data_IF_532029882268
#
_entry.id   IF_532029882268
#
_cell.length_a   1.000
_cell.length_b   1.000
_cell.length_c   1.000
_cell.angle_alpha   90.00
_cell.angle_beta   90.00
_cell.angle_gamma   90.00
#
_symmetry.space_group_name_H-M   'P 1'
#
loop_
_entity.id
_entity.type
_entity.pdbx_description
1 polymer ?
#
# COMPACT_ATOMS: atom_id res chain seq x y z
N UNK A 1 -5.08 -12.91 -5.53
CA UNK A 1 -4.79 -11.90 -4.98
C UNK A 1 -3.18 -12.03 -4.56
N UNK A 2 -2.48 -10.58 -5.01
CA UNK A 2 -1.01 -10.60 -5.33
C UNK A 2 -0.85 -9.34 -3.92
N UNK A 3 0.04 -9.57 -2.69
CA UNK A 3 0.25 -8.37 -2.01
C UNK A 3 1.75 -8.55 -1.66
N UNK A 4 2.40 -7.08 -0.99
CA UNK A 4 4.05 -7.26 -0.95
C UNK A 4 3.61 -6.40 0.10
N UNK A 5 4.59 -6.46 0.71
CA UNK A 5 5.13 -5.46 2.16
C UNK A 5 5.12 -3.86 1.23
N UNK A 6 4.69 -3.29 2.27
CA UNK A 6 4.02 -1.30 1.94
C UNK A 6 5.19 -0.92 2.91
N UNK A 7 6.49 -0.32 2.71
CA UNK A 7 7.25 0.27 3.56
C UNK A 7 7.34 1.64 3.83
N UNK A 8 6.30 2.50 4.68
CA UNK A 8 6.07 3.72 4.46
C UNK A 8 6.78 4.13 6.04
N UNK A 9 7.77 5.42 5.86
CA UNK A 9 8.05 6.00 7.43
C UNK A 9 6.90 6.45 7.87
N UNK A 10 6.81 6.07 9.26
CA UNK A 10 6.08 6.12 10.37
C UNK A 10 5.13 5.31 10.35
N UNK A 11 5.03 4.24 9.62
CA UNK A 11 3.79 3.02 9.28
C UNK A 11 4.63 1.86 9.83
N UNK A 12 3.75 1.08 9.98
CA UNK A 12 4.31 -0.13 10.77
C UNK A 12 5.03 -1.20 9.54
N UNK A 13 5.87 -2.14 9.61
CA UNK A 13 6.10 -2.89 8.24
C UNK A 13 5.13 -3.66 8.15
N UNK A 14 4.44 -4.05 8.75
CA UNK A 14 3.18 -5.22 8.17
C UNK A 14 2.15 -4.44 7.36
N UNK A 15 2.21 -3.09 7.11
CA UNK A 15 1.47 -2.70 6.13
C UNK A 15 1.65 -2.94 4.60
N UNK A 16 0.64 -3.48 3.95
CA UNK A 16 0.82 -4.36 2.51
C UNK A 16 0.26 -3.25 1.84
N UNK A 17 0.55 -3.47 0.21
CA UNK A 17 -0.20 -3.05 -0.85
C UNK A 17 -0.58 -4.46 -2.03
N UNK A 18 -1.38 -4.33 -2.58
CA UNK A 18 -1.70 -5.73 -3.57
C UNK A 18 -3.04 -5.07 -4.31
N UNK A 19 -2.98 -6.22 -5.04
CA UNK A 19 -4.46 -5.89 -6.39
C UNK A 19 -5.60 -7.22 -5.62
N UNK A 20 -6.67 -6.22 -6.04
CA UNK A 20 -8.02 -7.56 -5.80
C UNK A 20 -8.47 -7.96 -7.25
N UNK A 21 -8.09 -9.31 -7.29
CA UNK A 21 -8.43 -10.10 -8.69
C UNK A 21 -9.70 -9.96 -8.73
N UNK A 22 -10.43 -9.64 -8.02
CA UNK A 22 -12.03 -9.80 -8.48
C UNK A 22 -12.64 -8.30 -8.71
N UNK A 23 -11.70 -7.75 -8.43
CA UNK A 23 -12.31 -6.24 -9.30
C UNK A 23 -11.70 -5.54 -9.89
N UNK A 24 -10.50 -6.69 -10.10
CA UNK A 24 -9.21 -5.93 -11.28
C UNK A 24 -8.67 -4.84 -10.61
N UNK A 25 -8.71 -4.01 -9.05
CA UNK A 25 -8.36 -2.75 -8.49
C UNK A 25 -6.99 -2.93 -7.77
N UNK A 26 -6.97 -1.93 -6.95
CA UNK A 26 -5.81 -2.15 -5.97
C UNK A 26 -5.89 -2.06 -4.90
N UNK A 27 -5.19 -2.33 -3.72
CA UNK A 27 -5.39 -2.00 -2.26
C UNK A 27 -4.40 -1.44 -1.36
N UNK A 28 -4.47 -0.86 -0.15
CA UNK A 28 -3.58 -0.88 0.82
C UNK A 28 -4.05 -0.75 2.05
N UNK A 29 -3.37 -1.50 3.00
CA UNK A 29 -4.12 -1.73 3.86
C UNK A 29 -2.42 -1.28 4.95
N UNK A 30 -2.76 -0.05 5.90
CA UNK A 30 -1.63 0.52 6.79
C UNK A 30 -2.23 0.55 7.98
N UNK A 31 -0.62 0.36 8.98
CA UNK A 31 -1.32 -0.25 10.33
C UNK A 31 0.02 1.11 11.25
N UNK A 32 -0.41 1.61 11.98
CA UNK A 32 0.56 2.63 12.29
C UNK A 32 1.75 1.70 13.37
N UNK A 33 2.40 2.51 13.45
CA UNK A 33 3.55 1.72 14.48
C UNK A 33 3.55 1.37 15.78
N UNK A 34 3.86 0.53 15.58
CA UNK A 34 3.55 -0.41 16.90
C UNK A 34 2.03 -0.63 17.21
N UNK A 35 1.15 -1.07 16.32
CA UNK A 35 -0.08 -1.52 16.18
C UNK A 35 0.00 -3.49 16.38
N UNK A 36 -0.95 -3.43 17.42
CA UNK A 36 -1.36 -4.87 17.43
C UNK A 36 -2.59 -5.06 16.69
N UNK A 37 -3.03 -3.90 16.14
CA UNK A 37 -4.84 -4.43 15.95
C UNK A 37 -4.56 -5.48 15.02
N UNK A 38 -5.36 -6.36 14.64
CA UNK A 38 -5.96 -6.87 13.47
C UNK A 38 -6.69 -6.42 12.32
N UNK A 39 -6.90 -5.42 12.30
CA UNK A 39 -7.95 -4.60 11.21
C UNK A 39 -6.48 -3.40 11.03
N UNK A 40 -5.96 -3.13 9.73
CA UNK A 40 -5.58 -1.66 9.62
C UNK A 40 -6.46 -0.68 10.12
N UNK A 41 -5.29 0.31 10.00
CA UNK A 41 -5.80 1.53 10.76
C UNK A 41 -6.16 2.58 9.46
N UNK A 42 -5.53 1.80 8.49
CA UNK A 42 -6.30 2.82 6.98
C UNK A 42 -6.25 1.68 6.09
N UNK A 43 -7.29 1.60 5.37
CA UNK A 43 -8.05 0.90 4.35
C UNK A 43 -8.24 1.36 3.07
N UNK A 44 -7.76 1.62 1.98
CA UNK A 44 -8.31 2.35 0.57
C UNK A 44 -8.01 1.00 0.03
N UNK A 45 -8.90 1.70 -1.11
CA UNK A 45 -8.92 0.83 -2.52
C UNK A 45 -9.26 1.83 -3.81
N UNK A 46 -8.92 1.59 -5.17
CA UNK A 46 -8.89 2.17 -5.97
C UNK A 46 -8.99 1.33 -7.25
N UNK A 47 -9.18 1.77 -8.32
CA UNK A 47 -8.90 1.05 -10.01
C UNK A 47 -7.80 1.00 -10.47
N UNK A 48 -6.77 2.14 -10.09
CA UNK A 48 -5.28 2.55 -10.50
C UNK A 48 -4.47 2.49 -9.14
N UNK A 49 -3.68 2.55 -9.74
CA UNK A 49 -1.84 2.31 -8.91
C UNK A 49 -2.05 4.48 -8.20
N UNK A 50 -2.21 5.25 -9.18
CA UNK A 50 -1.95 6.81 -9.24
C UNK A 50 -3.09 7.06 -8.53
N UNK A 51 -4.56 6.84 -8.19
CA UNK A 51 -5.62 6.76 -7.68
C UNK A 51 -5.58 6.33 -5.86
N UNK A 52 -4.89 4.97 -5.97
CA UNK A 52 -4.15 4.21 -4.64
C UNK A 52 -3.34 5.30 -3.69
N UNK A 53 -2.23 5.91 -4.70
CA UNK A 53 -1.23 6.78 -4.45
C UNK A 53 -1.86 7.65 -4.03
N UNK A 54 -2.60 8.30 -4.52
CA UNK A 54 -3.14 9.84 -3.74
C UNK A 54 -4.57 9.61 -2.46
N UNK A 55 -4.96 8.26 -2.78
CA UNK A 55 -5.86 7.84 -1.54
C UNK A 55 -5.30 7.27 -0.18
N UNK A 56 -3.76 7.30 -0.35
CA UNK A 56 -2.70 7.16 0.88
C UNK A 56 -2.29 8.49 1.45
N UNK A 57 -2.08 9.16 0.64
CA UNK A 57 -1.48 10.63 0.86
C UNK A 57 -2.62 11.46 1.43
N UNK A 58 -3.68 10.85 0.97
CA UNK A 58 -4.53 11.64 1.64
C UNK A 58 -5.09 11.57 3.59
N UNK A 59 -5.21 9.59 3.39
CA UNK A 59 -5.30 9.07 4.47
C UNK A 59 -4.08 9.50 5.62
N UNK A 60 -2.70 9.13 5.34
CA UNK A 60 -1.41 8.89 6.09
C UNK A 60 -1.41 10.60 6.51
N UNK A 61 -1.10 11.49 5.32
CA UNK A 61 -0.76 12.51 5.67
C UNK A 61 0.74 12.50 5.41
N UNK A 62 0.80 11.96 5.10
CA UNK A 62 2.85 11.07 4.57
C UNK A 62 3.54 12.56 3.36
N UNK A 63 4.31 12.61 3.55
CA UNK A 63 5.29 13.49 2.11
C UNK A 63 5.16 12.72 0.90
N UNK A 64 4.53 13.42 -0.38
CA UNK A 64 4.56 12.63 -1.14
C UNK A 64 5.94 12.19 -2.03
N UNK A 65 6.86 12.18 -1.82
CA UNK A 65 8.27 11.96 -1.85
C UNK A 65 8.32 10.45 -1.28
N UNK A 66 8.17 10.26 -0.04
CA UNK A 66 7.81 9.26 0.58
C UNK A 66 7.36 8.09 0.02
N UNK A 67 6.18 8.83 -0.27
CA UNK A 67 4.97 7.67 -0.15
C UNK A 67 5.18 6.90 -1.71
N UNK A 68 5.89 8.25 -3.04
CA UNK A 68 6.19 7.47 -3.97
C UNK A 68 7.35 6.54 -4.05
N UNK A 69 8.13 6.99 -2.87
CA UNK A 69 9.27 5.73 -3.01
C UNK A 69 8.49 4.61 -2.50
N UNK A 70 8.03 4.48 -1.58
CA UNK A 70 7.74 3.14 -0.89
C UNK A 70 6.71 2.38 -2.16
N UNK A 71 5.92 2.91 -2.43
CA UNK A 71 5.08 2.79 -4.11
C UNK A 71 5.73 2.16 -5.08
N UNK A 72 6.98 2.86 -5.14
CA UNK A 72 7.48 2.39 -6.39
C UNK A 72 8.20 1.03 -5.94
N UNK A 73 9.09 0.38 -4.74
CA UNK A 73 9.66 -0.19 -4.11
C UNK A 73 8.74 -1.43 -4.17
N UNK A 74 7.55 -0.99 -3.34
CA UNK A 74 6.09 -2.31 -2.95
C UNK A 74 5.85 -2.87 -4.63
N UNK A 75 6.03 -2.18 -5.50
CA UNK A 75 5.47 -2.75 -7.33
C UNK A 75 6.47 -3.33 -7.87
N UNK A 76 8.08 -2.57 -7.32
CA UNK A 76 8.76 -3.77 -7.67
C UNK A 76 8.88 -5.02 -7.18
N UNK A 77 8.41 -5.40 -6.01
CA UNK A 77 8.41 -6.36 -5.07
C UNK A 77 6.94 -7.21 -6.05
N UNK A 78 6.23 -6.89 -6.04
CA UNK A 78 4.77 -7.48 -6.28
C UNK A 78 5.35 -7.49 -8.07
N UNK A 79 5.72 -7.18 -8.68
CA UNK A 79 5.49 -7.50 -10.15
C UNK A 79 5.63 -9.24 -10.41
N UNK A 80 4.70 -9.63 -11.20
CA UNK A 80 5.30 -11.23 -11.43
C UNK A 80 6.62 -10.94 -12.54
N UNK A 81 7.08 -12.30 -11.44
CA UNK A 81 8.18 -13.29 -12.76
C UNK A 81 7.34 -13.80 -13.68
N UNK A 82 7.91 -13.20 -14.71
CA UNK A 82 7.24 -14.30 -15.90
C UNK A 82 8.51 -14.83 -16.61
N UNK A 83 8.03 -15.00 -17.10
CA UNK A 83 8.87 -15.59 -17.14
C UNK A 83 8.97 -15.85 -17.57
#
# INVERSE_FOLDING_TARGET
>A
MATTALFLDGWDEQSILGTDELTGGWFAQLWQNGSDSERPDVWVNAGTVASLLEHVLQRTGAPSPKVSVAFTEALAELKPTTR
#
